data_IF_210111444559
#
_entry.id   IF_210111444559
#
_cell.length_a   1.000
_cell.length_b   1.000
_cell.length_c   1.000
_cell.angle_alpha   90.00
_cell.angle_beta   90.00
_cell.angle_gamma   90.00
#
_symmetry.space_group_name_H-M   'P 1'
#
loop_
_entity.id
_entity.type
_entity.pdbx_description
1 polymer ?
#
# COMPACT_ATOMS: atom_id res chain seq x y z
N UNK A 1 -11.96 61.47 -42.72
CA UNK A 1 -10.71 60.88 -41.98
C UNK A 1 -11.15 60.22 -41.35
N UNK A 2 -11.19 58.73 -41.69
CA UNK A 2 -11.24 57.36 -40.96
C UNK A 2 -9.96 56.74 -40.67
N UNK A 3 -9.38 56.78 -39.94
CA UNK A 3 -7.68 55.87 -39.97
C UNK A 3 -8.06 54.26 -39.46
N UNK A 4 -7.79 53.59 -39.93
CA UNK A 4 -7.44 51.97 -39.99
C UNK A 4 -6.39 51.79 -39.26
N UNK A 5 -6.40 51.71 -37.62
CA UNK A 5 -5.65 51.21 -37.09
C UNK A 5 -5.49 49.52 -36.63
N UNK A 6 -4.91 48.75 -37.32
CA UNK A 6 -4.59 47.57 -37.24
C UNK A 6 -3.33 47.13 -36.10
N UNK A 7 -4.09 46.75 -34.78
CA UNK A 7 -2.87 46.02 -33.54
C UNK A 7 -3.36 44.82 -33.95
N UNK A 8 -1.97 44.47 -34.13
CA UNK A 8 -1.26 42.62 -34.07
C UNK A 8 -1.29 42.22 -32.20
N UNK A 9 -2.14 41.46 -32.38
CA UNK A 9 -1.68 40.30 -31.14
C UNK A 9 -0.79 39.47 -30.99
N UNK A 10 0.18 40.10 -31.13
CA UNK A 10 1.79 38.69 -30.48
C UNK A 10 1.09 37.82 -29.95
N UNK A 11 1.05 36.25 -29.72
CA UNK A 11 0.56 35.51 -28.66
C UNK A 11 1.65 35.10 -28.45
N UNK A 12 2.53 35.01 -27.27
CA UNK A 12 3.88 34.37 -26.48
C UNK A 12 3.54 33.43 -26.27
N UNK A 13 3.76 32.31 -27.37
CA UNK A 13 3.69 31.00 -27.09
C UNK A 13 4.71 30.89 -25.82
N UNK A 14 4.29 30.18 -24.62
CA UNK A 14 5.50 29.98 -23.55
C UNK A 14 5.61 28.50 -23.77
N UNK A 15 6.83 28.61 -23.68
CA UNK A 15 7.72 26.43 -23.63
C UNK A 15 6.49 26.19 -22.30
N UNK A 16 5.97 24.78 -22.15
CA UNK A 16 5.19 23.99 -21.80
C UNK A 16 6.33 23.58 -20.50
N UNK A 17 6.41 23.58 -19.44
CA UNK A 17 7.20 23.54 -18.55
C UNK A 17 6.96 21.97 -18.87
N UNK A 18 8.12 21.40 -18.47
CA UNK A 18 7.87 19.61 -18.38
C UNK A 18 7.37 19.55 -17.38
N UNK A 19 5.67 18.40 -17.75
CA UNK A 19 5.39 18.23 -16.72
C UNK A 19 6.14 17.56 -15.54
N UNK A 20 5.75 18.01 -14.38
CA UNK A 20 6.26 17.73 -13.01
C UNK A 20 6.05 15.79 -12.56
N UNK A 21 7.04 14.73 -12.40
CA UNK A 21 6.46 13.70 -12.60
C UNK A 21 5.87 13.50 -11.24
N UNK A 22 5.38 12.88 -11.08
CA UNK A 22 4.56 12.58 -9.74
C UNK A 22 5.00 11.04 -9.49
N UNK A 23 5.02 11.13 -7.76
CA UNK A 23 5.83 9.88 -7.10
C UNK A 23 4.54 8.54 -6.99
N UNK A 24 2.84 9.30 -7.60
CA UNK A 24 1.91 8.58 -7.51
C UNK A 24 1.47 8.22 -9.16
N UNK A 25 1.83 8.80 -9.85
CA UNK A 25 1.29 8.12 -11.43
C UNK A 25 1.62 6.76 -11.46
N UNK A 26 0.89 5.93 -12.23
CA UNK A 26 1.30 4.68 -12.35
C UNK A 26 2.69 4.12 -13.12
N UNK A 27 3.45 3.41 -12.04
CA UNK A 27 4.53 3.51 -12.65
C UNK A 27 5.09 1.35 -12.41
N UNK A 28 5.86 0.79 -13.02
CA UNK A 28 5.83 -0.52 -12.72
C UNK A 28 7.25 -0.79 -11.55
N UNK A 29 8.32 -0.10 -11.84
CA UNK A 29 8.89 0.17 -10.52
C UNK A 29 9.49 1.69 -10.07
N UNK A 30 9.14 1.68 -8.85
CA UNK A 30 10.19 2.85 -7.66
C UNK A 30 11.56 1.95 -7.66
N UNK A 31 12.74 2.97 -7.67
CA UNK A 31 14.30 3.50 -7.26
C UNK A 31 14.78 4.39 -6.45
N UNK A 32 14.45 3.80 -5.04
CA UNK A 32 14.49 5.02 -4.04
C UNK A 32 15.69 5.12 -3.89
N UNK A 33 16.19 6.11 -3.71
CA UNK A 33 17.57 6.72 -3.50
C UNK A 33 18.06 6.31 -1.80
N UNK A 34 18.97 6.14 -1.36
CA UNK A 34 19.74 5.68 -0.10
C UNK A 34 19.05 7.09 0.69
N UNK A 35 18.86 6.98 2.01
CA UNK A 35 18.23 7.94 3.13
C UNK A 35 19.06 7.97 3.99
N UNK A 36 18.83 8.67 5.31
CA UNK A 36 19.63 8.31 6.57
C UNK A 36 18.29 7.81 7.44
N UNK A 37 17.20 7.59 7.11
CA UNK A 37 16.02 6.22 7.69
C UNK A 37 16.10 5.49 6.79
N UNK A 38 16.88 5.35 5.50
CA UNK A 38 16.37 3.91 4.70
C UNK A 38 17.56 2.95 5.59
N UNK A 39 16.82 1.95 5.89
CA UNK A 39 17.76 0.35 6.21
C UNK A 39 18.44 0.06 4.91
N UNK A 40 20.59 -0.40 5.45
CA UNK A 40 21.26 -0.65 4.80
C UNK A 40 22.08 0.78 4.36
N UNK A 41 21.56 1.66 3.98
CA UNK A 41 22.14 3.08 3.91
C UNK A 41 23.11 3.54 4.64
N UNK A 42 23.68 3.24 5.63
CA UNK A 42 24.26 3.40 6.82
C UNK A 42 24.52 4.87 7.32
N UNK A 43 23.13 5.37 7.41
CA UNK A 43 22.38 7.06 7.77
C UNK A 43 23.23 7.91 6.57
N UNK A 44 23.22 7.20 5.36
CA UNK A 44 24.16 8.23 4.52
C UNK A 44 22.78 8.73 3.18
N UNK A 45 22.94 10.01 2.58
CA UNK A 45 22.03 9.95 1.66
C UNK A 45 23.00 9.58 0.69
N UNK A 46 22.32 9.47 -0.89
CA UNK A 46 22.68 8.76 -2.17
C UNK A 46 23.91 10.65 -2.59
N UNK A 47 24.96 9.60 -2.98
CA UNK A 47 25.94 10.99 -3.57
C UNK A 47 26.02 11.45 -5.05
N UNK A 48 25.61 13.22 -5.64
CA UNK A 48 25.14 13.29 -6.57
C UNK A 48 26.23 12.62 -7.53
N UNK A 49 27.02 11.65 -7.43
CA UNK A 49 28.34 10.78 -8.57
C UNK A 49 27.37 9.39 -8.51
N UNK A 50 26.58 8.90 -7.69
CA UNK A 50 25.87 7.84 -7.16
C UNK A 50 24.94 7.90 -8.09
N UNK A 51 24.05 9.29 -7.96
CA UNK A 51 22.80 9.15 -8.64
C UNK A 51 23.06 9.72 -9.81
N UNK A 52 24.44 10.00 -10.67
CA UNK A 52 24.26 10.41 -12.23
C UNK A 52 24.95 8.72 -12.51
N UNK A 53 25.46 8.24 -11.87
CA UNK A 53 25.89 6.76 -12.24
C UNK A 53 24.34 5.52 -12.52
N UNK A 54 23.50 5.93 -11.69
CA UNK A 54 22.09 5.09 -11.36
C UNK A 54 21.71 5.81 -12.68
N UNK A 55 21.60 6.40 -13.15
CA UNK A 55 20.83 7.57 -14.37
C UNK A 55 20.93 7.09 -15.58
N UNK A 56 22.51 6.93 -15.74
CA UNK A 56 22.97 6.33 -17.14
C UNK A 56 23.06 4.91 -16.70
N UNK A 57 22.60 4.03 -16.06
CA UNK A 57 22.72 2.57 -15.79
C UNK A 57 21.37 2.53 -16.28
N UNK A 58 20.07 3.09 -15.66
CA UNK A 58 18.96 2.54 -15.98
C UNK A 58 18.47 3.32 -17.68
N UNK A 59 19.19 4.80 -18.15
CA UNK A 59 18.51 5.20 -19.11
C UNK A 59 19.35 3.95 -20.34
N UNK A 60 20.46 3.16 -20.15
CA UNK A 60 21.04 2.52 -20.94
C UNK A 60 20.14 0.96 -21.60
N UNK A 61 19.27 0.63 -20.90
CA UNK A 61 18.54 -0.14 -20.55
C UNK A 61 17.56 -0.72 -21.56
N UNK A 62 17.50 -1.44 -23.00
CA UNK A 62 16.86 -1.62 -23.51
C UNK A 62 15.20 -1.87 -23.06
N UNK A 63 15.47 -2.62 -21.90
CA UNK A 63 14.62 -3.60 -21.19
C UNK A 63 13.04 -2.33 -20.89
N UNK A 64 13.86 -1.08 -20.57
CA UNK A 64 12.75 -0.01 -20.03
C UNK A 64 12.12 0.92 -21.15
N UNK A 65 10.96 1.16 -21.26
CA UNK A 65 10.44 2.53 -21.80
C UNK A 65 10.87 3.63 -21.51
N UNK A 66 10.71 4.05 -20.03
CA UNK A 66 10.56 5.31 -19.99
C UNK A 66 11.55 5.38 -18.23
N UNK A 67 12.19 6.24 -18.26
CA UNK A 67 12.77 6.29 -16.72
C UNK A 67 12.92 8.00 -16.49
N UNK A 68 12.06 8.41 -15.62
CA UNK A 68 11.94 9.14 -14.90
C UNK A 68 12.45 9.67 -13.21
N UNK A 69 12.90 10.64 -12.96
CA UNK A 69 13.65 11.06 -11.49
C UNK A 69 12.49 11.91 -11.51
N UNK A 70 12.31 11.74 -9.88
CA UNK A 70 11.03 12.57 -9.01
C UNK A 70 12.34 12.84 -7.83
N UNK A 71 12.50 14.21 -8.03
CA UNK A 71 13.40 15.17 -6.61
C UNK A 71 11.81 14.70 -5.13
N UNK A 72 12.99 15.42 -3.92
CA UNK A 72 12.24 15.38 -3.15
C UNK A 72 11.44 16.30 -2.58
N UNK A 73 10.82 17.40 -3.71
CA UNK A 73 10.31 17.93 -3.54
C UNK A 73 8.72 17.85 -4.49
N UNK A 74 8.65 16.95 -5.54
CA UNK A 74 7.99 16.43 -6.23
C UNK A 74 7.42 15.23 -5.48
N UNK A 75 8.00 14.50 -5.00
CA UNK A 75 7.97 13.45 -4.10
C UNK A 75 7.34 14.00 -2.71
N UNK A 76 7.47 15.56 -2.21
CA UNK A 76 7.13 15.82 -1.24
C UNK A 76 5.33 16.10 -1.24
N UNK A 77 4.95 16.95 -2.80
CA UNK A 77 4.18 17.45 -3.18
C UNK A 77 3.04 16.33 -3.43
N UNK A 78 3.52 14.99 -3.97
CA UNK A 78 2.68 13.97 -4.41
C UNK A 78 1.66 13.18 -2.91
N UNK A 79 3.00 13.30 -1.88
CA UNK A 79 2.61 12.78 -0.62
C UNK A 79 1.75 13.64 0.55
N UNK A 80 1.64 15.05 -0.02
CA UNK A 80 0.81 16.04 0.78
C UNK A 80 -0.88 15.58 -0.06
N UNK A 81 -0.88 15.84 -1.14
CA UNK A 81 -1.94 15.51 -2.01
C UNK A 81 -2.63 13.91 -1.63
N UNK A 82 -1.62 13.05 -1.89
CA UNK A 82 -2.15 11.73 -1.98
C UNK A 82 -2.66 11.53 0.07
N UNK A 83 -1.96 12.06 1.11
CA UNK A 83 -2.71 11.84 2.46
C UNK A 83 -3.34 13.20 2.99
N UNK A 84 -4.10 13.89 2.42
CA UNK A 84 -4.62 15.00 2.66
C UNK A 84 -5.45 14.90 3.49
N UNK A 85 -6.39 14.29 4.20
CA UNK A 85 -6.86 13.65 5.06
C UNK A 85 -6.40 12.89 5.75
N UNK A 86 -5.22 12.55 5.74
CA UNK A 86 -4.21 12.51 7.38
C UNK A 86 -3.84 13.34 7.57
N UNK A 87 -3.96 14.40 9.13
CA UNK A 87 -3.25 15.42 9.49
C UNK A 87 -2.47 14.95 10.18
N UNK A 88 -2.43 13.80 10.77
CA UNK A 88 -1.46 12.99 11.57
C UNK A 88 0.12 12.88 11.24
N UNK A 89 -0.08 12.55 10.10
CA UNK A 89 0.78 11.58 9.08
C UNK A 89 1.53 13.03 8.34
N UNK A 90 0.60 13.71 7.73
CA UNK A 90 1.54 15.34 7.52
C UNK A 90 2.04 15.79 8.00
N UNK A 91 2.03 15.83 9.53
CA UNK A 91 2.74 16.29 10.55
C UNK A 91 4.30 15.96 10.90
N UNK A 92 3.86 14.16 11.09
CA UNK A 92 5.08 13.80 11.03
C UNK A 92 5.80 13.32 10.12
N UNK A 93 5.82 13.65 8.74
CA UNK A 93 6.67 14.01 7.57
C UNK A 93 6.67 15.01 6.97
N UNK A 94 7.96 15.56 6.94
CA UNK A 94 8.66 16.07 6.04
C UNK A 94 8.98 15.73 4.88
N UNK A 95 9.51 16.86 3.82
CA UNK A 95 9.88 16.76 2.55
C UNK A 95 11.50 15.88 2.97
N UNK A 96 12.63 16.15 3.56
CA UNK A 96 13.48 15.78 4.00
C UNK A 96 13.95 14.57 4.77
N UNK A 97 12.62 14.14 4.62
CA UNK A 97 12.20 12.59 5.46
C UNK A 97 11.95 11.60 4.10
N UNK A 98 11.40 11.67 3.05
CA UNK A 98 11.09 11.47 1.60
C UNK A 98 12.67 10.92 0.62
N UNK A 99 12.60 9.94 0.34
CA UNK A 99 13.96 9.63 -0.31
C UNK A 99 13.60 10.17 -2.18
N UNK A 100 14.66 11.01 -2.53
CA UNK A 100 14.62 10.77 -4.19
C UNK A 100 14.15 9.73 -4.82
N UNK A 101 13.55 9.56 -5.95
CA UNK A 101 13.38 7.97 -6.73
C UNK A 101 13.72 8.04 -8.30
N UNK A 102 14.03 7.27 -9.27
CA UNK A 102 13.33 6.60 -10.24
C UNK A 102 12.28 5.82 -10.68
N UNK A 103 11.83 6.58 -11.20
CA UNK A 103 10.11 5.43 -11.73
C UNK A 103 10.59 4.95 -13.16
N UNK A 104 10.20 3.73 -13.15
CA UNK A 104 10.32 3.16 -14.39
C UNK A 104 9.62 2.78 -15.02
N UNK A 105 9.45 3.21 -16.25
CA UNK A 105 8.39 1.83 -17.37
C UNK A 105 9.17 0.64 -17.94
N UNK A 106 8.62 -0.57 -17.36
CA UNK A 106 9.39 -1.66 -17.94
C UNK A 106 8.16 -2.52 -19.24
N UNK A 107 9.49 -2.82 -20.18
CA UNK A 107 8.89 -3.50 -21.67
C UNK A 107 7.81 -4.71 -20.62
N UNK A 108 6.31 -4.97 -21.79
CA UNK A 108 6.21 -6.41 -21.42
C UNK A 108 7.00 -7.45 -21.78
N UNK A 109 7.17 -8.90 -21.00
CA UNK A 109 7.62 -9.61 -20.83
C UNK A 109 8.94 -9.34 -20.17
N UNK A 110 9.45 -8.56 -19.59
CA UNK A 110 10.53 -8.41 -18.97
C UNK A 110 10.35 -9.46 -17.52
N UNK A 111 11.64 -9.52 -17.28
CA UNK A 111 11.48 -10.19 -15.12
C UNK A 111 11.80 -9.29 -15.22
N UNK A 112 10.89 -8.69 -14.31
CA UNK A 112 10.76 -7.43 -13.29
C UNK A 112 11.92 -7.55 -11.93
N UNK A 113 11.52 -8.57 -11.44
CA UNK A 113 12.94 -9.17 -10.16
C UNK A 113 14.00 -9.43 -10.59
N UNK A 114 14.31 -10.01 -11.58
CA UNK A 114 16.07 -9.67 -12.12
C UNK A 114 15.97 -8.59 -12.27
N UNK A 115 15.62 -7.85 -12.84
CA UNK A 115 16.08 -6.24 -12.81
C UNK A 115 16.14 -5.43 -11.41
N UNK A 116 15.26 -5.83 -10.24
CA UNK A 116 14.91 -5.35 -9.53
C UNK A 116 16.52 -5.70 -8.60
N UNK A 117 16.60 -6.86 -8.66
CA UNK A 117 17.75 -7.14 -7.98
C UNK A 117 19.14 -6.71 -8.84
N UNK A 118 19.10 -6.67 -10.19
CA UNK A 118 20.62 -6.14 -10.87
C UNK A 118 20.28 -4.59 -10.18
N UNK A 119 19.17 -3.76 -10.30
CA UNK A 119 19.45 -2.46 -9.40
C UNK A 119 19.35 -2.18 -8.46
N UNK A 120 19.13 -2.59 -7.75
CA UNK A 120 19.07 -3.00 -6.06
C UNK A 120 20.44 -2.64 -5.47
N UNK A 121 21.74 -3.94 -6.44
CA UNK A 121 23.01 -3.47 -5.97
C UNK A 121 23.79 -2.39 -6.42
N UNK A 122 23.37 -1.58 -7.03
CA UNK A 122 24.23 -0.22 -7.73
C UNK A 122 23.93 0.70 -6.24
N UNK A 123 25.65 1.40 -6.11
CA UNK A 123 25.61 2.02 -5.25
C UNK A 123 24.69 3.33 -5.18
N UNK A 124 24.33 3.57 -3.81
CA UNK A 124 23.04 4.65 -3.52
C UNK A 124 22.00 4.35 -3.68
N UNK A 125 22.14 2.81 -4.03
CA UNK A 125 19.79 2.34 -4.25
C UNK A 125 19.82 2.13 -2.65
N UNK A 126 18.99 2.31 -2.01
CA UNK A 126 18.49 1.69 -0.92
C UNK A 126 17.15 1.23 -0.76
N UNK A 127 16.54 1.12 -1.99
CA UNK A 127 15.00 -0.21 -1.86
C UNK A 127 14.45 0.40 -3.41
N UNK A 128 14.27 -0.75 -4.03
CA UNK A 128 13.58 -1.37 -5.29
C UNK A 128 12.12 -2.14 -5.06
N UNK A 129 11.29 -1.30 -5.32
CA UNK A 129 9.83 -1.79 -5.29
C UNK A 129 8.94 -1.76 -6.53
N UNK A 130 8.63 -3.37 -6.79
CA UNK A 130 7.78 -3.34 -7.76
C UNK A 130 6.36 -2.95 -7.47
N UNK A 131 6.01 -1.70 -7.96
CA UNK A 131 4.49 -0.73 -8.10
C UNK A 131 2.94 -1.46 -7.90
N UNK A 132 3.24 -2.62 -8.90
CA UNK A 132 2.35 -3.74 -9.49
C UNK A 132 1.40 -4.44 -8.83
N UNK A 133 2.01 -4.30 -7.16
CA UNK A 133 1.39 -4.27 -6.08
C UNK A 133 -0.10 -3.45 -5.64
N UNK A 134 0.14 -2.54 -6.13
CA UNK A 134 -0.68 -1.02 -5.84
C UNK A 134 -1.48 -0.83 -7.41
N UNK A 135 -0.92 -1.21 -8.24
CA UNK A 135 -1.88 -0.87 -9.36
C UNK A 135 -2.03 -2.18 -10.81
N UNK A 136 -1.36 -3.01 -10.55
CA UNK A 136 -1.25 -4.44 -11.50
C UNK A 136 -2.54 -5.03 -11.86
N UNK A 137 -2.57 -5.93 -12.72
CA UNK A 137 -3.55 -6.44 -13.78
C UNK A 137 -4.79 -6.52 -13.01
N UNK A 138 -5.05 -7.00 -11.37
CA UNK A 138 -6.19 -6.83 -10.90
C UNK A 138 -6.06 -5.79 -10.07
N UNK A 139 -6.96 -4.64 -10.57
CA UNK A 139 -7.27 -3.34 -9.88
C UNK A 139 -7.41 -3.82 -8.33
N UNK A 140 -6.79 -2.36 -7.47
CA UNK A 140 -7.01 -2.87 -6.50
C UNK A 140 -8.41 -2.16 -6.35
N UNK A 141 -9.71 -2.69 -6.17
CA UNK A 141 -11.11 -2.40 -6.10
C UNK A 141 -10.42 -2.38 -4.74
N UNK A 142 -10.97 -0.88 -4.68
CA UNK A 142 -10.90 -0.41 -3.24
C UNK A 142 -11.66 -1.73 -2.12
N UNK A 143 -11.49 -1.64 -1.77
CA UNK A 143 -12.18 -2.78 -0.43
C UNK A 143 -13.25 -2.42 -0.40
N UNK A 144 -14.65 -3.34 -0.66
CA UNK A 144 -15.88 -2.80 -0.35
C UNK A 144 -15.82 -2.63 1.30
N UNK A 145 -15.03 -3.14 2.10
CA UNK A 145 -15.59 -3.34 3.60
C UNK A 145 -14.05 -2.41 4.06
N UNK A 146 -14.12 -2.09 5.33
CA UNK A 146 -13.13 -0.98 5.59
C UNK A 146 -12.60 -2.10 6.48
N UNK A 147 -13.09 -2.63 7.24
CA UNK A 147 -12.97 -3.93 8.41
C UNK A 147 -13.23 -4.84 7.77
N UNK A 148 -12.16 -6.01 8.08
CA UNK A 148 -12.18 -7.50 8.22
C UNK A 148 -11.84 -8.41 9.12
N UNK A 149 -12.75 -8.84 10.06
CA UNK A 149 -12.38 -9.78 11.15
C UNK A 149 -12.38 -11.31 10.72
N UNK A 150 -11.37 -11.77 10.78
CA UNK A 150 -11.62 -13.31 10.67
C UNK A 150 -11.50 -14.08 11.63
N UNK A 151 -11.87 -15.16 11.52
CA UNK A 151 -12.18 -16.67 12.65
C UNK A 151 -10.88 -17.16 12.87
N UNK A 152 -10.74 -17.79 13.76
CA UNK A 152 -9.78 -18.89 14.07
C UNK A 152 -10.49 -20.00 13.21
N UNK A 153 -9.59 -20.37 12.48
CA UNK A 153 -9.19 -21.87 12.05
C UNK A 153 -8.53 -22.79 12.81
N UNK A 154 -8.78 -24.12 12.45
CA UNK A 154 -8.66 -25.36 12.98
C UNK A 154 -6.40 -24.94 12.30
N UNK A 155 -5.79 -25.20 13.67
CA UNK A 155 -4.57 -25.28 13.69
C UNK A 155 -3.69 -24.06 13.45
N UNK A 156 -4.40 -22.67 13.46
CA UNK A 156 -3.95 -21.35 12.94
C UNK A 156 -3.12 -21.31 13.87
N UNK A 157 -1.53 -20.23 13.15
CA UNK A 157 -0.59 -20.64 13.95
C UNK A 157 -0.82 -18.81 14.65
N UNK A 158 -1.84 -18.41 14.44
CA UNK A 158 -2.24 -16.55 14.91
C UNK A 158 -2.31 -16.96 16.15
N UNK A 159 -1.21 -15.78 17.09
CA UNK A 159 -0.99 -15.95 18.63
C UNK A 159 -2.25 -15.90 19.15
N UNK A 160 -3.42 -15.08 18.74
CA UNK A 160 -5.11 -15.40 19.46
C UNK A 160 -5.86 -16.37 19.28
N UNK A 161 -5.10 -17.43 18.29
CA UNK A 161 -6.16 -19.08 18.21
C UNK A 161 -5.22 -19.90 18.96
N UNK A 162 -3.79 -19.37 19.27
CA UNK A 162 -2.52 -20.14 20.32
C UNK A 162 -3.77 -20.30 21.86
N UNK A 163 -3.32 -21.65 22.55
CA UNK A 163 -3.74 -21.98 24.01
C UNK A 163 -2.14 -22.39 24.79
N UNK A 164 -2.33 -21.74 25.85
CA UNK A 164 -1.21 -22.03 27.01
C UNK A 164 0.59 -21.57 26.19
N UNK A 165 0.63 -22.74 25.96
CA UNK A 165 2.67 -22.74 25.73
C UNK A 165 2.36 -22.44 24.40
N UNK A 166 1.43 -21.82 23.41
CA UNK A 166 1.93 -21.22 21.88
C UNK A 166 1.59 -22.12 21.47
N UNK A 167 0.69 -23.02 21.54
CA UNK A 167 0.27 -24.59 20.95
C UNK A 167 -0.79 -24.69 20.08
N UNK A 168 -1.26 -24.26 18.73
CA UNK A 168 -2.45 -24.06 18.02
C UNK A 168 -4.04 -24.48 19.24
N UNK A 169 -4.49 -23.90 19.18
CA UNK A 169 -5.69 -24.29 20.28
C UNK A 169 -6.66 -25.54 19.76
N UNK A 170 -6.20 -25.96 18.25
CA UNK A 170 -7.03 -26.97 17.61
C UNK A 170 -8.60 -26.66 17.46
N UNK A 171 -8.50 -25.71 17.27
CA UNK A 171 -10.15 -24.99 17.31
C UNK A 171 -10.61 -23.86 16.55
N UNK A 172 -11.61 -24.23 16.03
CA UNK A 172 -12.29 -23.32 15.14
C UNK A 172 -13.15 -21.98 15.76
N UNK A 173 -13.63 -20.95 16.08
CA UNK A 173 -14.19 -20.50 16.26
C UNK A 173 -15.95 -21.25 16.22
N UNK A 174 -16.34 -21.23 18.13
CA UNK A 174 -17.66 -21.72 18.31
C UNK A 174 -18.53 -20.74 17.62
N UNK A 175 -19.61 -21.40 17.74
CA UNK A 175 -21.47 -20.94 17.50
C UNK A 175 -21.37 -20.05 18.58
N UNK A 176 -21.25 -19.68 19.59
CA UNK A 176 -21.06 -19.03 21.06
C UNK A 176 -20.58 -18.07 20.65
N UNK A 177 -19.06 -18.21 20.50
CA UNK A 177 -18.26 -17.16 19.96
C UNK A 177 -18.59 -16.42 18.53
N UNK A 178 -19.05 -16.90 17.85
CA UNK A 178 -19.91 -16.24 16.22
C UNK A 178 -20.73 -15.30 16.65
N UNK A 179 -21.96 -15.87 17.88
CA UNK A 179 -22.60 -14.77 18.23
C UNK A 179 -22.56 -13.75 18.84
N UNK A 180 -21.44 -14.02 20.37
CA UNK A 180 -20.40 -12.99 21.00
C UNK A 180 -19.93 -12.14 19.73
N UNK A 181 -19.45 -11.87 18.56
CA UNK A 181 -18.92 -11.22 17.67
C UNK A 181 -19.96 -10.52 16.92
N UNK A 182 -21.28 -10.78 16.27
CA UNK A 182 -21.74 -10.38 15.76
C UNK A 182 -22.44 -9.40 17.09
N UNK A 183 -22.86 -9.86 17.99
CA UNK A 183 -23.27 -8.73 19.20
C UNK A 183 -22.89 -7.56 19.18
N UNK A 184 -21.12 -7.53 19.50
CA UNK A 184 -20.03 -6.91 19.47
C UNK A 184 -20.28 -5.58 18.58
N UNK A 185 -20.18 -6.50 17.37
CA UNK A 185 -20.15 -5.69 15.87
C UNK A 185 -21.38 -4.76 16.48
N UNK A 186 -22.46 -5.58 16.43
CA UNK A 186 -24.17 -4.88 16.22
C UNK A 186 -24.25 -3.45 17.15
N UNK A 187 -23.72 -3.79 18.57
CA UNK A 187 -23.41 -2.84 19.54
C UNK A 187 -22.43 -1.71 19.43
N UNK A 188 -21.10 -1.96 18.33
CA UNK A 188 -20.68 -1.03 18.41
C UNK A 188 -20.57 0.55 17.59
N UNK A 189 -20.14 1.80 17.90
CA UNK A 189 -20.77 2.65 17.34
C UNK A 189 -19.82 2.91 16.00
N UNK A 190 -20.32 3.43 14.84
CA UNK A 190 -20.06 3.50 13.65
C UNK A 190 -19.61 2.43 12.52
N UNK A 191 -20.55 1.44 13.24
CA UNK A 191 -20.75 -0.35 12.15
C UNK A 191 -22.27 0.52 11.54
N UNK A 192 -21.62 0.94 10.13
CA UNK A 192 -22.55 1.10 9.04
C UNK A 192 -23.63 -0.07 8.48
N UNK A 193 -22.79 -1.06 7.68
CA UNK A 193 -23.32 -2.13 7.68
C UNK A 193 -22.11 -3.36 7.99
N UNK A 194 -22.66 -4.65 8.22
CA UNK A 194 -21.86 -5.88 7.81
C UNK A 194 -22.13 -7.03 7.44
N UNK A 195 -21.40 -7.79 7.04
CA UNK A 195 -21.72 -9.19 6.31
C UNK A 195 -20.81 -10.17 6.65
N UNK A 196 -21.43 -11.45 7.21
CA UNK A 196 -20.77 -12.89 7.42
C UNK A 196 -20.46 -13.72 6.05
N UNK A 197 -19.29 -13.79 5.89
CA UNK A 197 -19.15 -14.55 4.96
C UNK A 197 -18.60 -16.00 5.39
N UNK A 198 -19.10 -17.23 5.10
CA UNK A 198 -18.87 -18.52 5.61
C UNK A 198 -17.67 -18.89 5.24
N UNK A 199 -17.33 -19.99 5.53
CA UNK A 199 -15.86 -20.70 4.62
C UNK A 199 -15.86 -21.15 3.19
N UNK A 200 -17.02 -21.34 2.30
CA UNK A 200 -17.56 -21.62 1.70
C UNK A 200 -17.30 -20.83 0.52
N UNK A 201 -17.90 -19.67 0.47
CA UNK A 201 -17.97 -18.26 0.10
C UNK A 201 -16.79 -17.44 0.21
N UNK A 202 -15.80 -17.81 1.35
CA UNK A 202 -14.95 -17.27 1.08
C UNK A 202 -13.62 -18.13 0.63
N UNK A 203 -13.87 -19.34 0.13
CA UNK A 203 -12.55 -20.13 -0.19
C UNK A 203 -13.37 -19.97 -1.45
N UNK A 204 -15.04 -19.59 -2.40
CA UNK A 204 -14.99 -19.58 -3.83
C UNK A 204 -14.36 -18.40 -4.59
N UNK A 205 -14.34 -17.44 -3.50
CA UNK A 205 -13.87 -15.77 -3.48
C UNK A 205 -12.47 -15.76 -3.81
N UNK A 206 -11.75 -16.85 -2.76
CA UNK A 206 -10.54 -17.33 -2.78
C UNK A 206 -9.99 -17.59 -4.45
N UNK A 207 -10.72 -18.71 -4.46
CA UNK A 207 -10.14 -19.00 -5.68
C UNK A 207 -10.24 -18.48 -7.20
N UNK A 208 -11.66 -17.52 -7.23
CA UNK A 208 -11.62 -16.62 -8.39
C UNK A 208 -10.56 -15.73 -8.25
N UNK A 209 -10.12 -14.89 -7.17
CA UNK A 209 -9.05 -14.02 -7.06
C UNK A 209 -7.63 -14.96 -7.07
N UNK A 210 -7.23 -15.93 -7.01
CA UNK A 210 -5.97 -16.22 -7.63
C UNK A 210 -6.29 -17.41 -8.47
N UNK A 211 -6.71 -17.51 -9.31
CA UNK A 211 -7.12 -18.45 -10.41
C UNK A 211 -6.18 -18.87 -11.50
N UNK A 212 -5.02 -17.60 -11.25
CA UNK A 212 -4.12 -17.72 -11.96
C UNK A 212 -2.79 -18.22 -11.21
N UNK A 213 -3.00 -18.40 -10.00
CA UNK A 213 -1.63 -18.85 -8.99
C UNK A 213 -2.05 -19.88 -8.80
N UNK A 214 -1.46 -21.16 -9.86
CA UNK A 214 -1.50 -22.31 -9.26
C UNK A 214 -0.74 -23.05 -8.24
N UNK A 215 0.46 -22.18 -8.12
CA UNK A 215 1.06 -23.20 -6.85
C UNK A 215 0.48 -22.47 -5.19
N UNK A 216 -0.51 -21.28 -5.58
CA UNK A 216 -0.77 -21.13 -3.77
C UNK A 216 -2.15 -21.86 -4.61
N UNK A 217 -3.39 -22.21 -5.38
CA UNK A 217 -4.34 -23.23 -5.33
C UNK A 217 -4.03 -24.55 -5.23
N UNK A 218 -2.79 -24.99 -5.37
CA UNK A 218 -2.65 -26.31 -5.28
C UNK A 218 -1.93 -26.71 -3.43
N UNK A 219 -1.95 -25.52 -2.77
CA UNK A 219 -1.45 -25.60 -1.44
C UNK A 219 -2.53 -25.45 -0.37
N UNK A 220 -3.62 -24.62 -1.04
CA UNK A 220 -4.61 -23.78 -0.20
C UNK A 220 -6.10 -24.77 -0.20
N UNK A 221 -6.00 -25.36 1.22
CA UNK A 221 -7.58 -26.29 1.10
C UNK A 221 -8.35 -25.31 1.40
N UNK A 222 -10.19 -25.57 1.56
CA UNK A 222 -11.43 -24.83 1.37
C UNK A 222 -11.46 -24.90 3.07
N UNK A 223 -10.31 -25.92 4.13
CA UNK A 223 -10.63 -25.89 6.04
C UNK A 223 -9.34 -24.64 5.89
N UNK A 224 -8.43 -24.44 5.06
CA UNK A 224 -7.23 -23.19 5.79
C UNK A 224 -7.80 -21.78 5.50
N UNK A 225 -8.84 -21.50 4.58
CA UNK A 225 -9.42 -20.05 4.35
C UNK A 225 -10.48 -19.89 6.07
N UNK A 226 -10.65 -18.72 6.50
CA UNK A 226 -11.44 -18.48 7.56
C UNK A 226 -12.45 -18.05 7.19
N UNK A 227 -13.38 -17.85 8.22
CA UNK A 227 -14.63 -17.38 8.07
C UNK A 227 -14.58 -15.98 8.55
N UNK A 228 -15.19 -15.19 8.00
CA UNK A 228 -14.88 -13.59 8.60
C UNK A 228 -16.31 -12.96 8.53
N UNK A 229 -15.94 -11.89 9.27
CA UNK A 229 -17.16 -10.80 9.59
C UNK A 229 -16.03 -9.48 8.45
N UNK A 230 -17.31 -8.82 7.67
CA UNK A 230 -16.45 -7.64 6.45
C UNK A 230 -17.63 -6.41 6.74
N UNK A 231 -16.93 -5.66 7.65
CA UNK A 231 -17.70 -4.21 8.04
C UNK A 231 -17.44 -3.03 6.93
N UNK A 232 -18.42 -2.45 6.96
CA UNK A 232 -18.28 -0.80 6.55
C UNK A 232 -18.83 -0.40 7.52
N UNK A 233 -17.80 1.26 7.46
CA UNK A 233 -17.63 1.73 8.33
C UNK A 233 -17.82 3.66 8.46
N UNK A 234 -18.62 4.14 9.49
CA UNK A 234 -18.36 5.98 9.04
C UNK A 234 -17.41 6.32 9.50
N UNK A 235 -16.58 6.87 8.53
CA UNK A 235 -15.34 8.06 8.37
C UNK A 235 -14.91 8.14 9.51
N UNK A 236 -15.76 9.26 10.12
CA UNK A 236 -15.25 9.88 11.64
C UNK A 236 -14.88 9.12 12.82
N UNK A 237 -14.70 7.90 12.63
CA UNK A 237 -14.93 7.20 13.99
C UNK A 237 -13.25 6.68 13.89
N UNK A 238 -13.20 6.41 14.99
CA UNK A 238 -11.45 5.87 15.20
C UNK A 238 -11.46 4.46 14.91
N UNK A 239 -11.41 3.68 13.69
CA UNK A 239 -11.31 2.39 13.28
C UNK A 239 -9.80 1.86 13.48
N UNK A 240 -9.28 2.33 14.24
CA UNK A 240 -8.08 1.48 14.74
C UNK A 240 -8.55 1.03 16.67
N UNK A 241 -9.25 1.99 17.48
CA UNK A 241 -10.36 1.83 18.49
C UNK A 241 -11.07 0.29 18.13
N UNK A 242 -11.82 0.63 17.19
CA UNK A 242 -12.63 -0.79 16.56
C UNK A 242 -12.13 -2.30 16.63
N UNK A 243 -11.27 -1.88 15.35
CA UNK A 243 -10.05 -2.84 15.18
C UNK A 243 -9.52 -3.70 16.25
N UNK A 244 -9.38 -2.75 17.58
CA UNK A 244 -8.40 -3.56 18.85
C UNK A 244 -9.59 -4.02 19.78
N UNK A 245 -10.60 -3.63 19.66
CA UNK A 245 -11.70 -3.89 20.67
C UNK A 245 -11.88 -5.21 20.31
N UNK A 246 -12.69 -5.20 19.08
CA UNK A 246 -13.00 -6.58 18.37
C UNK A 246 -11.67 -7.64 18.12
N UNK A 247 -10.44 -7.42 17.52
CA UNK A 247 -9.21 -8.39 17.91
C UNK A 247 -9.24 -9.52 19.38
N UNK A 248 -9.90 -8.75 20.48
CA UNK A 248 -9.26 -9.44 21.73
C UNK A 248 -10.66 -10.11 21.74
N UNK A 249 -11.84 -10.60 20.88
CA UNK A 249 -13.04 -11.02 21.28
C UNK A 249 -12.40 -12.86 21.34
N UNK A 250 -12.98 -13.73 21.70
CA UNK A 250 -12.79 -14.91 21.64
C UNK A 250 -13.08 -15.60 20.13
N UNK A 251 -12.62 -16.18 19.63
CA UNK A 251 -12.47 -16.78 18.22
C UNK A 251 -12.16 -15.74 17.45
N UNK A 252 -11.66 -14.57 17.68
CA UNK A 252 -10.94 -13.99 16.98
C UNK A 252 -9.70 -14.29 16.55
N UNK A 253 -9.10 -14.19 15.24
CA UNK A 253 -7.71 -14.69 14.83
C UNK A 253 -6.83 -13.39 14.50
N UNK A 254 -8.05 -12.53 13.62
CA UNK A 254 -6.93 -11.61 13.19
C UNK A 254 -8.34 -9.74 12.68
N UNK A 255 -8.01 -9.21 13.03
CA UNK A 255 -8.76 -7.76 12.39
C UNK A 255 -7.65 -6.77 11.69
N UNK A 256 -8.13 -6.89 10.08
CA UNK A 256 -7.67 -5.74 9.48
C UNK A 256 -8.44 -4.49 9.09
N UNK A 257 -8.13 -3.40 9.97
CA UNK A 257 -8.68 -2.20 9.05
C UNK A 257 -7.37 -1.53 7.84
N UNK A 258 -8.26 -2.06 7.00
CA UNK A 258 -8.11 -2.26 5.41
C UNK A 258 -7.61 -0.66 5.12
N UNK A 259 -8.28 0.11 5.53
CA UNK A 259 -7.98 2.19 5.40
C UNK A 259 -6.44 2.04 5.83
N UNK A 260 -5.82 1.72 6.68
CA UNK A 260 -4.47 1.58 7.86
C UNK A 260 -3.63 0.90 7.19
N UNK A 261 -4.23 -0.72 6.28
CA UNK A 261 -3.35 -1.79 5.52
C UNK A 261 -3.27 -0.82 4.39
N UNK A 262 -3.84 -0.13 3.33
CA UNK A 262 -3.70 0.96 2.18
C UNK A 262 -3.02 1.65 2.48
N UNK A 263 -2.83 2.56 3.38
CA UNK A 263 -2.31 3.59 3.54
C UNK A 263 -0.86 3.27 3.79
N UNK A 264 -0.38 2.34 4.71
CA UNK A 264 1.09 1.40 4.92
C UNK A 264 1.37 1.23 3.77
N UNK A 265 0.48 0.31 2.72
CA UNK A 265 1.25 -0.16 1.56
C UNK A 265 1.96 1.09 0.66
N UNK A 266 0.56 1.97 0.59
CA UNK A 266 0.37 3.25 -0.46
C UNK A 266 2.07 4.16 0.11
N UNK A 267 2.30 3.86 1.03
CA UNK A 267 3.42 4.79 1.73
C UNK A 267 4.92 4.03 1.66
N UNK A 268 4.83 2.79 1.64
CA UNK A 268 6.10 1.79 1.38
C UNK A 268 6.34 1.62 -0.11
N UNK A 269 5.27 1.41 -1.21
CA UNK A 269 5.23 1.34 -2.37
C UNK A 269 5.90 2.79 -3.21
N UNK A 270 4.99 3.72 -2.62
CA UNK A 270 4.97 5.19 -3.45
C UNK A 270 6.03 5.97 -2.85
N UNK A 271 6.47 5.56 -1.57
CA UNK A 271 7.06 7.37 -1.08
C UNK A 271 8.35 6.21 -0.12
N UNK A 272 8.88 4.89 -0.23
CA UNK A 272 9.57 4.41 0.35
C UNK A 272 9.82 4.70 1.81
N UNK A 273 8.68 4.30 2.33
CA UNK A 273 8.54 4.67 3.91
C UNK A 273 7.70 3.19 4.71
N UNK A 274 8.72 2.42 4.83
CA UNK A 274 8.03 1.47 5.41
C UNK A 274 8.17 1.76 7.39
N UNK A 275 8.64 2.80 7.99
CA UNK A 275 9.19 2.67 9.37
C UNK A 275 8.55 3.76 9.99
N UNK A 276 7.20 4.51 9.68
CA UNK A 276 6.68 5.22 10.54
C UNK A 276 5.87 4.56 10.97
N UNK A 277 5.40 4.44 12.42
CA UNK A 277 4.26 3.84 13.72
C UNK A 277 3.11 4.22 13.00
N UNK A 278 2.29 3.13 13.51
CA UNK A 278 0.94 2.87 13.20
C UNK A 278 -0.17 4.37 13.77
N UNK A 279 0.13 4.54 14.93
CA UNK A 279 -0.60 6.07 15.91
C UNK A 279 -0.27 6.96 14.72
N UNK A 280 0.56 7.20 13.63
CA UNK A 280 0.69 8.20 12.68
C UNK A 280 0.01 7.92 11.46
N UNK A 281 0.44 6.74 10.85
CA UNK A 281 0.05 6.03 9.52
C UNK A 281 -1.44 6.12 9.83
N UNK A 282 -2.29 5.59 10.32
CA UNK A 282 -3.48 5.27 10.48
C UNK A 282 -4.51 5.92 11.38
N UNK A 283 -3.67 7.39 11.76
CA UNK A 283 -4.64 7.94 12.51
C UNK A 283 -5.85 8.44 11.63
N UNK A 284 -7.19 8.96 12.49
CA UNK A 284 -8.23 8.71 11.89
C UNK A 284 -8.32 10.14 10.75
N UNK A 285 -8.61 9.87 9.73
CA UNK A 285 -8.89 10.84 8.60
C UNK A 285 -9.79 11.83 9.14
N UNK A 286 -9.75 13.27 8.86
CA UNK A 286 -10.46 14.03 9.44
C UNK A 286 -10.22 15.45 8.30
#
# INVERSE_FOLDING_TARGET
MIAMLLAGMSVLAGTPAAAEVSASDEWEIAVFLCTPATYGCHKRNATAKQKQALRTFLESRPELSDVRFVDRASAYKSFRRDFAGNRTLLKAVRAKDLPESFRLRVKTGVDRDRMRHAVYRRPGVGEVIDQTVLYGDTQPVASEWDISIFLCVKDSAMPACLSGRGKANGKIATLKEKKVIAKAIEGTTGVETYIFEDQATAYRNFVESYADNESLMSVTKMSDIPESYRLTMRPDVDWNAVSRSLARLPGVSQVYNLRCTDAKLKLEVEYGRSDLPDSKVCAPRR
#
